data_IF_052377539250
#
_entry.id   IF_052377539250
#
_cell.length_a   1.000
_cell.length_b   1.000
_cell.length_c   1.000
_cell.angle_alpha   90.00
_cell.angle_beta   90.00
_cell.angle_gamma   90.00
#
_symmetry.space_group_name_H-M   'P 1'
#
loop_
_entity.id
_entity.type
_entity.pdbx_description
1 polymer ?
#
# COMPACT_ATOMS: atom_id res chain seq x y z
N UNK A 1 4.34 -1.30 12.44
CA UNK A 1 4.78 -0.09 13.28
C UNK A 1 4.14 -0.64 14.91
N UNK A 2 3.08 -0.47 15.04
CA UNK A 2 2.40 -0.89 16.25
C UNK A 2 2.71 -2.16 17.44
N UNK A 3 3.27 -2.87 17.02
CA UNK A 3 3.84 -4.27 17.48
C UNK A 3 5.01 -4.08 18.00
N UNK A 4 5.85 -2.64 17.71
CA UNK A 4 7.08 -3.23 17.61
C UNK A 4 6.96 -1.79 18.65
N UNK A 5 6.61 -0.43 18.53
CA UNK A 5 6.55 0.61 19.81
C UNK A 5 5.55 0.54 20.96
N UNK A 6 4.53 -0.23 20.77
CA UNK A 6 4.04 -0.75 22.02
C UNK A 6 3.36 -2.41 22.26
N UNK A 7 4.94 -3.01 22.02
CA UNK A 7 4.96 -4.62 21.96
C UNK A 7 3.71 -5.25 23.33
N UNK A 8 3.72 -4.27 24.40
CA UNK A 8 3.39 -5.10 25.50
C UNK A 8 1.63 -4.71 25.16
N UNK A 9 1.53 -4.11 24.47
CA UNK A 9 -0.26 -3.74 24.29
C UNK A 9 -0.62 -5.06 23.45
N UNK A 10 -0.02 -5.51 22.44
CA UNK A 10 -0.69 -6.46 21.15
C UNK A 10 0.11 -7.24 21.71
N UNK A 11 -0.58 -7.84 22.01
CA UNK A 11 -1.26 -9.85 22.34
C UNK A 11 -1.01 -10.87 21.38
N UNK A 12 -1.36 -10.72 20.11
CA UNK A 12 -1.10 -11.27 18.93
C UNK A 12 -1.31 -10.41 18.05
N UNK A 13 -0.68 -10.47 17.03
CA UNK A 13 -0.79 -9.49 15.55
C UNK A 13 -1.08 -10.95 13.99
N UNK A 14 -2.09 -10.27 13.37
CA UNK A 14 -1.85 -10.58 12.18
C UNK A 14 -1.89 -9.89 11.18
N UNK A 15 -1.26 -9.79 10.45
CA UNK A 15 -1.31 -9.32 9.21
C UNK A 15 -1.53 -9.94 7.91
N UNK A 16 -2.14 -9.25 6.96
CA UNK A 16 -2.87 -9.73 5.47
C UNK A 16 -2.82 -9.56 4.62
N UNK A 17 -1.77 -9.69 3.27
CA UNK A 17 -1.27 -9.90 2.15
C UNK A 17 -0.63 -8.38 2.10
N UNK A 18 0.95 -8.36 3.36
CA UNK A 18 1.69 -7.64 3.42
C UNK A 18 2.85 -7.64 3.88
N UNK A 19 4.17 -7.38 2.75
CA UNK A 19 5.44 -8.04 3.16
C UNK A 19 6.07 -6.27 3.96
N UNK A 20 6.91 -6.41 4.76
CA UNK A 20 7.52 -5.14 5.41
C UNK A 20 8.12 -4.04 4.54
N UNK A 21 7.11 -3.12 4.48
CA UNK A 21 7.29 -1.39 3.64
C UNK A 21 9.12 -1.33 3.39
N UNK A 22 10.16 -2.12 4.43
CA UNK A 22 11.27 -1.74 3.63
C UNK A 22 11.96 -2.57 2.93
N UNK A 23 11.63 -3.91 3.25
CA UNK A 23 11.98 -4.84 1.73
C UNK A 23 11.28 -4.46 0.63
N UNK A 24 10.21 -4.22 0.60
CA UNK A 24 9.43 -3.97 -0.59
C UNK A 24 10.42 -2.71 -1.44
N UNK A 25 10.51 -1.67 -0.77
CA UNK A 25 11.08 -0.88 -1.57
C UNK A 25 12.68 -1.05 -1.69
N UNK A 26 13.31 -1.75 -1.25
CA UNK A 26 14.78 -2.75 -1.01
C UNK A 26 15.50 -3.51 -1.76
N UNK A 27 13.95 -4.15 -2.45
CA UNK A 27 13.89 -5.09 -3.49
C UNK A 27 14.59 -6.37 -2.38
N UNK A 28 14.44 -6.64 -1.49
CA UNK A 28 14.93 -7.69 -0.30
C UNK A 28 13.07 -8.53 -0.11
N UNK A 29 13.24 -9.03 -0.75
CA UNK A 29 12.12 -9.65 -0.99
C UNK A 29 11.96 -11.22 -0.17
N UNK A 30 13.44 -11.95 -0.35
CA UNK A 30 13.49 -12.97 0.09
C UNK A 30 13.47 -13.85 -1.02
N UNK A 31 12.25 -13.86 -1.87
CA UNK A 31 12.80 -15.01 -3.09
C UNK A 31 11.98 -13.44 -4.01
N UNK A 32 12.95 -13.86 -5.08
CA UNK A 32 12.20 -12.90 -6.78
C UNK A 32 10.81 -13.12 -6.93
N UNK A 33 9.71 -12.36 -6.86
CA UNK A 33 9.02 -12.53 -7.98
C UNK A 33 9.02 -13.03 -8.95
N UNK A 34 8.32 -14.00 -9.67
CA UNK A 34 8.18 -14.54 -10.48
C UNK A 34 7.49 -13.50 -11.78
N UNK A 35 8.44 -13.32 -12.70
CA UNK A 35 8.02 -12.26 -13.70
C UNK A 35 7.39 -13.19 -14.47
N UNK A 36 5.89 -12.71 -15.12
CA UNK A 36 5.48 -12.92 -16.31
C UNK A 36 5.29 -11.45 -17.53
N UNK A 37 5.01 -11.76 -18.69
CA UNK A 37 4.91 -10.89 -19.55
C UNK A 37 6.43 -10.67 -20.73
N UNK A 38 6.51 -9.00 -20.57
CA UNK A 38 7.36 -8.66 -21.53
C UNK A 38 8.53 -7.88 -20.89
N UNK A 39 8.47 -7.74 -19.34
CA UNK A 39 9.41 -7.15 -18.42
C UNK A 39 9.86 -8.56 -17.83
N UNK A 40 11.65 -8.33 -18.02
CA UNK A 40 12.30 -9.52 -17.32
C UNK A 40 13.31 -9.30 -16.27
N UNK A 41 13.19 -7.71 -15.76
CA UNK A 41 13.85 -7.56 -14.37
C UNK A 41 12.69 -7.49 -13.64
N UNK A 42 12.97 -7.84 -12.35
CA UNK A 42 12.57 -8.25 -11.50
C UNK A 42 11.62 -6.98 -10.35
N UNK A 43 12.83 -5.85 -10.28
CA UNK A 43 12.23 -4.81 -9.66
C UNK A 43 11.23 -3.75 -10.87
N UNK A 44 11.72 -3.84 -12.15
CA UNK A 44 10.76 -3.14 -13.00
C UNK A 44 9.46 -4.28 -12.82
N UNK A 45 9.38 -5.42 -12.54
CA UNK A 45 7.99 -6.02 -12.82
C UNK A 45 7.08 -5.69 -11.64
N UNK A 46 7.90 -5.41 -10.43
CA UNK A 46 7.46 -5.03 -8.97
C UNK A 46 7.22 -3.44 -9.30
N UNK A 47 7.70 -2.51 -9.56
CA UNK A 47 7.36 -1.16 -9.87
C UNK A 47 6.40 -1.13 -10.95
N UNK A 48 5.96 -1.92 -11.76
CA UNK A 48 5.06 -2.14 -12.73
C UNK A 48 3.62 -2.44 -11.96
N UNK A 49 3.83 -3.62 -11.15
CA UNK A 49 2.28 -4.21 -10.65
C UNK A 49 2.25 -3.09 -9.40
N UNK A 50 2.97 -2.50 -8.61
CA UNK A 50 2.90 -1.83 -7.33
C UNK A 50 3.29 0.16 -8.11
N UNK A 51 2.74 0.17 -9.44
CA UNK A 51 3.22 1.58 -9.75
C UNK A 51 2.80 2.86 -8.82
N UNK A 52 1.79 2.34 -7.79
CA UNK A 52 0.81 2.86 -6.98
C UNK A 52 2.16 3.90 -6.03
N UNK A 53 2.60 2.77 -5.58
CA UNK A 53 4.23 3.11 -4.63
C UNK A 53 5.02 3.86 -4.80
N UNK A 54 4.89 3.92 -6.74
CA UNK A 54 5.94 5.39 -6.93
C UNK A 54 5.20 6.68 -7.56
N UNK A 55 3.62 6.48 -7.94
CA UNK A 55 2.90 7.15 -8.38
C UNK A 55 2.58 8.49 -7.35
N UNK A 56 2.17 8.06 -5.87
CA UNK A 56 1.53 8.55 -5.02
C UNK A 56 2.77 9.02 -4.26
N UNK A 57 3.98 9.01 -4.20
CA UNK A 57 5.01 9.12 -4.03
C UNK A 57 5.57 10.50 -4.46
N UNK A 58 4.78 10.77 -5.73
CA UNK A 58 5.27 11.83 -6.54
C UNK A 58 5.16 13.57 -5.86
N UNK A 59 5.77 14.78 -5.73
CA UNK A 59 5.26 15.80 -5.24
C UNK A 59 3.86 16.12 -5.29
N UNK A 60 3.51 16.61 -4.34
CA UNK A 60 2.17 17.23 -4.47
C UNK A 60 2.21 19.11 -5.12
N UNK A 61 0.95 18.93 -6.14
CA UNK A 61 -0.72 18.02 -6.10
C UNK A 61 -0.33 17.10 -7.58
N UNK A 62 0.76 16.17 -7.58
CA UNK A 62 0.65 15.77 -9.36
C UNK A 62 -0.72 14.66 -8.69
N UNK A 63 -0.01 13.91 -7.71
CA UNK A 63 -1.12 12.92 -8.23
C UNK A 63 -2.51 13.16 -7.59
N UNK A 64 -2.64 14.24 -6.68
CA UNK A 64 -4.01 14.65 -6.30
C UNK A 64 -4.28 15.21 -7.54
N UNK A 65 -4.01 15.80 -8.60
CA UNK A 65 -5.21 16.14 -9.87
C UNK A 65 -4.74 15.02 -11.10
N UNK A 66 -3.77 14.12 -10.87
CA UNK A 66 -4.41 13.07 -12.21
C UNK A 66 -5.44 12.47 -11.64
N UNK A 67 -5.61 12.07 -10.28
CA UNK A 67 -6.52 11.22 -9.38
C UNK A 67 -8.25 11.68 -9.36
N UNK A 68 -8.03 13.10 -9.02
CA UNK A 68 -8.88 14.48 -8.96
C UNK A 68 -10.05 14.27 -10.19
N UNK A 69 -9.38 13.99 -11.32
CA UNK A 69 -10.04 14.13 -12.33
C UNK A 69 -10.67 12.77 -12.82
N UNK A 70 -11.16 11.41 -12.28
CA UNK A 70 -11.85 10.82 -11.94
C UNK A 70 -11.53 9.71 -11.12
N UNK A 71 -11.60 9.80 -9.77
CA UNK A 71 -11.05 9.26 -8.52
C UNK A 71 -12.32 7.68 -8.52
N UNK A 72 -13.37 7.83 -8.60
CA UNK A 72 -14.10 6.70 -9.07
C UNK A 72 -13.69 5.76 -9.78
N UNK A 73 -13.57 5.67 -11.24
CA UNK A 73 -12.25 5.33 -12.12
C UNK A 73 -10.99 4.60 -11.15
N UNK A 74 -10.49 5.12 -10.42
CA UNK A 74 -9.31 5.34 -10.25
C UNK A 74 -9.53 3.87 -8.62
N UNK A 75 -10.34 4.28 -8.34
CA UNK A 75 -10.81 3.47 -6.60
C UNK A 75 -11.20 1.96 -7.51
N UNK A 76 -11.79 1.94 -8.40
CA UNK A 76 -12.47 0.42 -8.96
C UNK A 76 -11.32 0.14 -9.67
N UNK A 77 -9.93 0.19 -10.05
CA UNK A 77 -8.79 0.10 -10.77
C UNK A 77 -8.14 -0.42 -9.27
N UNK A 78 -8.36 -0.27 -8.41
CA UNK A 78 -7.44 -0.30 -7.24
C UNK A 78 -8.08 -1.65 -7.04
N UNK A 79 -9.63 -1.36 -6.41
CA UNK A 79 -10.28 -2.42 -5.70
C UNK A 79 -10.35 -4.27 -6.61
N UNK A 80 -10.35 -3.53 -7.96
CA UNK A 80 -10.13 -4.69 -9.14
C UNK A 80 -9.12 -5.10 -9.61
N UNK A 81 -7.86 -4.61 -9.18
CA UNK A 81 -7.17 -4.86 -10.04
C UNK A 81 -5.74 -5.90 -9.11
N UNK A 82 -6.23 -6.02 -7.55
CA UNK A 82 -4.93 -6.70 -7.01
C UNK A 82 -5.07 -8.62 -6.92
N UNK A 83 -5.40 -8.92 -7.78
CA UNK A 83 -6.03 -10.82 -8.27
C UNK A 83 -7.45 -10.48 -8.04
N UNK A 84 -8.33 -9.59 -7.61
CA UNK A 84 -9.20 -9.37 -8.13
C UNK A 84 -9.74 -9.27 -9.20
N UNK A 85 -10.70 -10.57 -10.06
CA UNK A 85 -11.13 -10.04 -11.29
C UNK A 85 -12.35 -9.21 -11.47
N UNK A 86 -11.80 -8.09 -11.25
CA UNK A 86 -12.90 -6.71 -11.34
C UNK A 86 -13.52 -6.74 -9.64
N UNK A 87 -15.06 -6.36 -9.51
CA UNK A 87 -15.53 -5.92 -8.11
C UNK A 87 -16.24 -7.13 -7.72
N UNK A 88 -16.44 -7.99 -8.31
CA UNK A 88 -17.57 -8.93 -7.87
C UNK A 88 -17.32 -9.72 -6.14
N UNK A 89 -15.91 -9.22 -5.71
CA UNK A 89 -16.19 -10.21 -4.65
C UNK A 89 -16.62 -9.00 -3.37
N UNK A 90 -16.66 -7.56 -4.22
CA UNK A 90 -17.10 -6.47 -2.62
C UNK A 90 -18.58 -6.13 -2.95
N UNK A 91 -19.62 -6.68 -1.75
CA UNK A 91 -20.76 -6.37 -1.36
C UNK A 91 -21.29 -5.12 -2.27
N UNK A 92 -22.23 -4.67 -2.64
CA UNK A 92 -22.62 -2.94 -3.05
C UNK A 92 -22.61 -2.09 -2.16
N UNK A 93 -22.97 -2.33 -0.68
CA UNK A 93 -22.87 -1.43 0.02
C UNK A 93 -21.58 -1.00 0.78
N UNK A 94 -20.50 -2.30 0.76
CA UNK A 94 -19.17 -1.94 1.11
C UNK A 94 -18.57 -1.01 -0.04
N UNK A 95 -18.66 -1.22 -1.75
CA UNK A 95 -18.39 -0.49 -2.52
C UNK A 95 -19.08 1.11 -2.68
N UNK A 96 -19.89 0.81 -2.08
CA UNK A 96 -20.29 2.65 -1.81
C UNK A 96 -19.72 3.41 -0.91
N UNK A 97 -19.59 2.65 0.31
CA UNK A 97 -18.58 3.07 1.72
C UNK A 97 -17.63 3.69 0.62
N UNK A 98 -16.98 2.98 0.24
CA UNK A 98 -15.31 3.27 -0.04
C UNK A 98 -15.66 4.46 -1.51
N UNK A 99 -16.24 4.44 -2.62
CA UNK A 99 -16.27 5.27 -3.53
C UNK A 99 -16.95 6.41 -2.64
N UNK A 100 -17.90 6.63 -1.64
CA UNK A 100 -18.64 7.55 -0.77
C UNK A 100 -17.07 8.44 0.20
N UNK A 101 -16.10 7.72 0.59
CA UNK A 101 -15.14 7.79 1.36
C UNK A 101 -13.51 8.42 0.67
N UNK A 102 -13.70 7.86 -0.67
CA UNK A 102 -12.25 8.43 -1.70
C UNK A 102 -12.91 9.46 -2.51
N UNK A 103 -14.12 9.44 -3.32
CA UNK A 103 -14.37 10.33 -3.53
C UNK A 103 -15.05 11.86 -2.96
N UNK A 104 -15.01 11.49 -1.44
CA UNK A 104 -15.45 12.81 -1.00
C UNK A 104 -15.11 14.10 -1.69
N UNK A 105 -15.51 15.12 -1.89
CA UNK A 105 -15.27 16.44 -3.05
C UNK A 105 -14.86 17.50 -1.69
N UNK A 106 -14.56 17.05 -0.46
CA UNK A 106 -14.15 18.05 0.59
C UNK A 106 -12.65 18.31 0.04
N UNK A 107 -12.30 19.87 -0.01
CA UNK A 107 -10.86 20.42 0.25
C UNK A 107 -10.45 20.63 0.90
N UNK A 108 -9.12 20.59 0.77
CA UNK A 108 -7.78 20.89 1.66
C UNK A 108 -8.03 22.44 1.49
N UNK A 109 -7.20 22.96 2.60
CA UNK A 109 -7.03 24.14 2.76
C UNK A 109 -6.08 24.87 1.60
N UNK A 110 -5.49 24.23 0.48
CA UNK A 110 -5.14 24.27 -0.67
C UNK A 110 -5.50 24.15 -1.52
N UNK A 111 -6.87 23.81 -1.50
CA UNK A 111 -7.89 23.56 -2.47
C UNK A 111 -8.06 21.63 -3.35
N UNK A 112 -6.75 20.94 -2.50
CA UNK A 112 -7.14 20.12 -3.62
C UNK A 112 -7.91 18.83 -2.69
N UNK A 113 -8.37 17.89 -3.32
CA UNK A 113 -9.22 16.60 -2.73
C UNK A 113 -8.53 16.40 -1.27
N UNK A 114 -9.75 15.98 -0.26
CA UNK A 114 -8.80 16.10 1.10
C UNK A 114 -8.36 14.60 1.45
N UNK A 115 -9.44 14.00 0.81
CA UNK A 115 -9.42 12.37 1.11
C UNK A 115 -7.65 11.91 0.25
N UNK A 116 -8.14 12.07 -1.32
CA UNK A 116 -6.97 11.62 -1.94
C UNK A 116 -5.46 12.09 -1.64
N UNK A 117 -5.26 13.76 -1.45
CA UNK A 117 -4.21 14.24 -0.50
C UNK A 117 -3.76 13.12 0.22
N UNK A 118 -4.66 12.79 1.19
CA UNK A 118 -4.78 11.94 2.98
C UNK A 118 -3.87 10.74 2.40
N UNK A 119 -4.58 9.86 1.44
CA UNK A 119 -4.04 9.06 1.08
C UNK A 119 -2.72 8.87 0.20
N UNK A 120 -2.49 9.93 -0.37
CA UNK A 120 -0.95 10.11 -1.13
C UNK A 120 0.19 10.49 0.13
N UNK A 121 -0.44 11.34 0.92
CA UNK A 121 0.24 11.79 2.33
C UNK A 121 0.63 10.26 2.90
N UNK A 122 -0.77 9.34 2.78
CA UNK A 122 -0.01 7.77 3.66
C UNK A 122 1.46 7.66 2.81
N UNK A 123 1.10 7.42 1.80
CA UNK A 123 2.51 6.62 0.54
C UNK A 123 3.47 7.83 0.65
N UNK A 124 3.35 8.68 0.78
CA UNK A 124 4.94 9.85 0.88
C UNK A 124 5.84 9.75 2.11
N UNK A 125 4.74 9.20 3.59
CA UNK A 125 4.98 8.51 4.63
C UNK A 125 6.23 7.46 4.56
N UNK A 126 5.27 6.11 3.53
CA UNK A 126 5.91 4.95 3.42
C UNK A 126 7.12 4.80 2.77
N UNK A 127 7.80 5.58 1.82
CA UNK A 127 8.62 6.17 1.25
C UNK A 127 9.77 6.89 2.23
N UNK A 128 9.29 8.15 2.76
CA UNK A 128 10.28 8.31 3.29
C UNK A 128 10.36 8.01 4.98
N UNK A 129 9.64 8.99 5.93
CA UNK A 129 9.42 8.65 7.49
C UNK A 129 9.42 7.32 7.78
N UNK A 130 8.62 6.49 7.68
CA UNK A 130 8.72 4.78 7.57
C UNK A 130 9.62 4.34 7.54
N UNK A 131 10.64 4.65 6.63
CA UNK A 131 11.85 3.75 6.01
C UNK A 131 12.42 4.45 7.09
N UNK A 132 12.98 5.16 7.56
CA UNK A 132 13.90 6.01 8.71
C UNK A 132 13.36 5.21 10.08
N UNK A 133 12.57 4.99 10.08
CA UNK A 133 11.77 4.46 11.48
C UNK A 133 11.96 2.87 11.64
N UNK A 134 11.83 2.13 10.03
CA UNK A 134 12.05 0.65 9.84
C UNK A 134 13.47 0.39 9.91
N UNK A 135 14.47 1.63 8.97
CA UNK A 135 15.63 1.05 9.43
C UNK A 135 16.33 1.09 10.79
N UNK A 136 15.89 2.00 11.22
CA UNK A 136 16.41 2.32 12.75
C UNK A 136 16.02 1.07 13.78
N UNK A 137 14.97 0.50 13.62
CA UNK A 137 14.76 -0.21 14.40
C UNK A 137 15.11 -1.47 14.20
N UNK A 138 15.71 -2.23 12.54
CA UNK A 138 16.24 -3.32 12.27
C UNK A 138 17.80 -3.08 12.76
N UNK A 139 18.15 -1.90 12.80
CA UNK A 139 19.82 -1.82 13.31
C UNK A 139 19.68 -1.95 14.99
N UNK A 140 18.84 -1.66 15.71
CA UNK A 140 18.91 -1.89 17.12
C UNK A 140 18.01 -3.91 17.22
N UNK A 141 17.93 -4.32 16.21
CA UNK A 141 17.52 -5.58 16.16
C UNK A 141 15.95 -5.92 16.94
N UNK A 142 15.19 -4.89 16.83
CA UNK A 142 13.98 -4.75 16.99
C UNK A 142 13.29 -5.79 16.43
N UNK A 143 12.42 -6.62 17.20
CA UNK A 143 11.39 -7.78 16.71
C UNK A 143 9.98 -7.66 17.31
N UNK A 144 8.86 -8.14 16.56
CA UNK A 144 7.57 -8.57 16.99
C UNK A 144 7.60 -9.30 18.13
N UNK A 145 7.41 -9.16 19.05
CA UNK A 145 7.33 -9.97 20.41
C UNK A 145 6.85 -10.93 20.45
N UNK A 146 5.29 -11.07 20.34
CA UNK A 146 4.00 -11.66 20.13
C UNK A 146 3.98 -12.43 18.62
N UNK A 147 2.74 -13.65 19.13
CA UNK A 147 2.42 -14.26 17.99
C UNK A 147 1.80 -13.85 16.99
N UNK A 148 2.34 -14.02 15.71
CA UNK A 148 2.86 -13.86 14.54
C UNK A 148 1.59 -14.36 13.65
N UNK A 149 0.92 -14.07 12.82
CA UNK A 149 0.47 -14.72 12.23
C UNK A 149 0.34 -14.05 10.17
N UNK A 150 0.84 -14.42 9.35
CA UNK A 150 1.07 -13.71 7.89
C UNK A 150 0.31 -14.76 7.02
N UNK A 151 -0.93 -13.74 6.80
CA UNK A 151 -1.99 -14.26 5.75
C UNK A 151 -1.26 -14.00 3.94
N UNK A 152 -1.32 -14.60 3.32
CA UNK A 152 -0.68 -13.98 1.84
C UNK A 152 -1.73 -14.84 0.81
N UNK A 153 -2.39 -14.04 -0.01
CA UNK A 153 -2.70 -14.45 -1.36
C UNK A 153 -2.09 -15.09 -2.33
N UNK A 154 -2.08 -16.85 -2.43
CA UNK A 154 -0.85 -17.62 -3.17
C UNK A 154 -1.40 -16.26 -5.10
N UNK A 155 -2.19 -15.94 -4.67
CA UNK A 155 -2.28 -14.78 -6.27
C UNK A 155 -2.20 -13.83 -6.36
N UNK A 156 -1.66 -13.12 -5.14
CA UNK A 156 -0.75 -11.75 -5.19
C UNK A 156 0.72 -11.88 -5.97
N UNK A 157 1.22 -10.25 -6.02
CA UNK A 157 2.23 -10.25 -6.87
C UNK A 157 3.49 -10.41 -6.44
N UNK A 158 3.46 -10.02 -4.69
CA UNK A 158 4.62 -10.85 -4.11
C UNK A 158 3.92 -11.96 -3.08
N UNK A 159 4.73 -12.77 -3.18
CA UNK A 159 3.90 -14.14 -2.85
C UNK A 159 4.85 -15.05 -1.45
N UNK A 160 5.17 -15.52 -0.23
CA UNK A 160 6.01 -16.25 0.50
C UNK A 160 6.50 -17.11 -0.18
#
# INVERSE_FOLDING_TARGET
RLALDHAHRVKKLCVIDIAPTFDMYSGLWGKTPEVSGPVADPYFAFAQAYYHWFHLTQPAPLPEFMIGGNPQAYLHAKLGGWGSQGLGYIEAEALAEYERAFCNPALNDKGWPAAIHSAAEDYRASAGIDLQHDFEGRERGDKIACDTLVLVGNRGVVTA
#
